data_IF_803535615027
#
_entry.id   IF_803535615027
#
_cell.length_a   1.000
_cell.length_b   1.000
_cell.length_c   1.000
_cell.angle_alpha   90.00
_cell.angle_beta   90.00
_cell.angle_gamma   90.00
#
_symmetry.space_group_name_H-M   'P 1'
#
loop_
_entity.id
_entity.type
_entity.pdbx_description
1 polymer ?
#
# COMPACT_ATOMS: atom_id res chain seq x y z
N UNK A 1 1.79 11.65 -6.94
CA UNK A 1 3.23 11.60 -7.60
C UNK A 1 3.02 12.26 -8.99
N UNK A 2 4.30 13.24 -9.45
CA UNK A 2 3.99 13.36 -10.88
C UNK A 2 5.38 12.36 -11.72
N UNK A 3 4.92 12.39 -12.88
CA UNK A 3 5.69 11.69 -13.72
C UNK A 3 7.15 11.74 -13.59
N UNK A 4 7.60 12.98 -13.17
CA UNK A 4 9.04 13.08 -12.69
C UNK A 4 9.67 12.54 -11.51
N UNK A 5 8.62 12.23 -10.50
CA UNK A 5 9.00 11.29 -9.04
C UNK A 5 9.25 9.69 -9.21
N UNK A 6 8.52 9.25 -10.66
CA UNK A 6 8.42 7.83 -10.65
C UNK A 6 10.36 7.15 -10.28
N UNK A 7 10.93 7.84 -11.02
CA UNK A 7 12.26 7.03 -11.06
C UNK A 7 12.80 6.94 -9.45
N UNK A 8 12.47 7.92 -9.03
CA UNK A 8 13.20 8.41 -7.09
C UNK A 8 12.03 7.28 -6.61
N UNK A 9 11.16 7.10 -6.87
CA UNK A 9 10.24 6.60 -6.11
C UNK A 9 10.00 4.78 -5.89
N UNK A 10 10.39 4.41 -7.48
CA UNK A 10 10.63 3.10 -7.92
C UNK A 10 11.89 2.42 -7.11
N UNK A 11 12.98 3.47 -6.87
CA UNK A 11 14.49 3.49 -6.68
C UNK A 11 13.91 3.18 -5.32
N UNK A 12 13.30 3.88 -4.24
CA UNK A 12 12.89 4.03 -2.95
C UNK A 12 12.56 2.21 -2.47
N UNK A 13 11.22 2.22 -3.63
CA UNK A 13 10.24 0.70 -2.88
C UNK A 13 11.01 -0.38 -3.47
N UNK A 14 11.84 -0.30 -4.70
CA UNK A 14 13.10 -1.40 -5.04
C UNK A 14 13.88 -1.68 -3.95
N UNK A 15 14.48 -1.07 -3.43
CA UNK A 15 15.50 -1.10 -2.24
C UNK A 15 14.92 -1.59 -1.11
N UNK A 16 13.42 -0.86 -0.63
CA UNK A 16 12.75 -1.34 0.66
C UNK A 16 12.22 -2.75 0.13
N UNK A 17 12.32 -3.36 -0.79
CA UNK A 17 10.89 -4.58 -1.42
C UNK A 17 12.40 -5.77 -0.99
N UNK A 18 13.84 -5.17 -0.97
CA UNK A 18 15.21 -6.07 -0.55
C UNK A 18 14.85 -7.00 0.59
N UNK A 19 14.23 -6.24 1.92
CA UNK A 19 14.40 -6.83 2.86
C UNK A 19 13.41 -8.02 3.34
N UNK A 20 12.49 -8.08 2.25
CA UNK A 20 11.32 -8.92 2.42
C UNK A 20 11.65 -10.85 1.64
N UNK A 21 11.68 -11.63 2.18
CA UNK A 21 11.88 -12.87 1.69
C UNK A 21 10.96 -12.94 0.20
N UNK A 22 9.55 -12.85 0.57
CA UNK A 22 8.58 -13.16 -0.57
C UNK A 22 8.04 -11.68 -1.17
N UNK A 23 8.68 -10.82 -2.22
CA UNK A 23 8.53 -9.80 -2.99
C UNK A 23 8.69 -9.85 -4.51
N UNK A 24 8.01 -8.73 -5.01
CA UNK A 24 8.03 -8.57 -6.46
C UNK A 24 9.38 -7.59 -6.74
N UNK A 25 9.46 -8.20 -7.79
CA UNK A 25 11.11 -7.30 -8.58
C UNK A 25 10.56 -6.45 -9.36
N UNK A 26 10.23 -4.92 -9.26
CA UNK A 26 9.48 -4.39 -10.71
C UNK A 26 10.57 -3.89 -11.24
N UNK A 27 10.45 -3.87 -12.55
CA UNK A 27 10.83 -2.77 -13.90
C UNK A 27 10.49 -0.93 -13.18
N UNK A 28 11.25 -0.35 -14.08
CA UNK A 28 10.45 1.23 -13.71
C UNK A 28 9.03 1.11 -14.30
N UNK A 29 8.79 0.02 -15.64
CA UNK A 29 7.85 0.63 -16.22
C UNK A 29 6.66 -0.37 -15.53
N UNK A 30 6.63 -1.46 -14.45
CA UNK A 30 5.68 -2.16 -13.96
C UNK A 30 5.16 -1.17 -12.74
N UNK A 31 6.31 -0.62 -11.87
CA UNK A 31 5.96 0.33 -11.37
C UNK A 31 5.63 1.69 -11.74
N UNK A 32 5.07 2.16 -12.57
CA UNK A 32 4.67 3.18 -13.63
C UNK A 32 3.25 2.58 -13.67
N UNK A 33 3.19 1.34 -14.05
CA UNK A 33 2.04 1.19 -14.35
C UNK A 33 1.22 0.79 -13.19
N UNK A 34 1.40 0.65 -12.11
CA UNK A 34 1.49 -0.16 -10.90
C UNK A 34 0.99 0.46 -9.98
N UNK A 35 1.52 1.14 -9.97
CA UNK A 35 2.01 2.82 -8.64
C UNK A 35 1.62 4.11 -9.41
N UNK A 36 1.63 4.20 -10.51
CA UNK A 36 1.09 5.54 -11.01
C UNK A 36 -0.39 6.24 -10.42
N UNK A 37 -0.11 7.08 -9.56
CA UNK A 37 -2.20 7.38 -9.89
C UNK A 37 -2.47 7.75 -10.85
N UNK A 38 -3.61 6.63 -10.37
CA UNK A 38 -5.04 6.78 -11.60
C UNK A 38 -5.85 6.88 -11.00
N UNK A 39 -7.03 8.08 -11.91
CA UNK A 39 -8.33 8.60 -11.09
C UNK A 39 -9.00 7.14 -10.70
N UNK A 40 -9.82 6.55 -9.82
CA UNK A 40 -10.65 5.47 -9.47
C UNK A 40 -9.54 4.07 -9.42
N UNK A 41 -8.58 3.79 -9.63
CA UNK A 41 -7.83 2.87 -9.48
C UNK A 41 -6.92 2.60 -8.65
N UNK A 42 -5.54 3.96 -8.68
CA UNK A 42 -4.74 3.69 -7.76
C UNK A 42 -4.32 5.45 -7.09
N UNK A 43 -3.97 5.42 -6.20
CA UNK A 43 -3.66 6.45 -5.61
C UNK A 43 -2.16 6.55 -4.95
N UNK A 44 -0.99 7.28 -5.68
CA UNK A 44 -0.29 7.96 -4.86
C UNK A 44 1.11 8.59 -4.56
N UNK A 45 1.59 8.92 -3.55
CA UNK A 45 2.17 10.23 -2.84
C UNK A 45 3.57 10.30 -2.47
N UNK A 46 3.98 10.91 -2.53
CA UNK A 46 5.43 10.74 -2.31
C UNK A 46 5.80 12.49 -1.41
N UNK A 47 6.75 11.75 -0.25
CA UNK A 47 7.06 13.07 0.59
C UNK A 47 8.74 13.43 -0.63
N UNK A 48 8.80 14.98 -0.36
CA UNK A 48 9.59 15.48 -1.42
C UNK A 48 10.18 16.77 -0.11
N UNK A 49 11.89 16.25 -0.03
CA UNK A 49 12.28 17.95 0.57
C UNK A 49 12.70 19.13 -0.15
N UNK A 50 13.17 19.65 1.09
CA UNK A 50 13.53 21.08 0.32
C UNK A 50 14.67 20.83 -0.82
N UNK A 51 15.68 20.41 -1.28
CA UNK A 51 16.04 19.92 -2.23
C UNK A 51 15.20 19.26 -3.18
N UNK A 52 14.17 18.64 -3.10
CA UNK A 52 13.98 18.25 -4.56
C UNK A 52 13.91 16.60 -4.22
N UNK A 53 14.52 16.07 -3.72
CA UNK A 53 14.77 14.68 -4.16
C UNK A 53 13.47 13.98 -3.17
N UNK A 54 12.80 13.23 -3.44
CA UNK A 54 11.59 12.49 -2.99
C UNK A 54 12.22 11.35 -1.80
N UNK A 55 12.15 11.37 -0.56
CA UNK A 55 12.44 11.27 0.63
C UNK A 55 11.75 9.17 0.64
N UNK A 56 10.23 9.56 0.85
CA UNK A 56 8.80 8.59 0.84
C UNK A 56 8.15 8.34 -0.10
N UNK A 57 7.37 7.31 -0.44
CA UNK A 57 6.64 6.93 -1.25
C UNK A 57 5.39 5.52 -0.64
N UNK A 58 4.28 6.11 -0.73
CA UNK A 58 2.83 5.40 -0.20
C UNK A 58 2.04 5.28 -1.39
N UNK A 59 0.96 4.29 -1.34
CA UNK A 59 0.11 4.10 -2.67
C UNK A 59 -1.04 3.19 -2.36
N UNK A 60 -2.28 3.30 -2.27
CA UNK A 60 -3.20 2.84 -2.01
C UNK A 60 -3.84 2.02 -3.37
N UNK A 61 -4.76 1.16 -3.70
CA UNK A 61 -6.01 0.93 -4.47
C UNK A 61 -7.33 1.11 -4.24
N UNK A 62 -8.19 1.35 -4.77
CA UNK A 62 -9.53 1.70 -5.07
C UNK A 62 -9.99 0.57 -5.25
N UNK A 63 -11.05 -0.04 -4.26
CA UNK A 63 -11.62 -1.07 -4.27
C UNK A 63 -13.17 -1.21 -3.71
N UNK A 64 -13.96 -0.22 -4.47
CA UNK A 64 -15.53 -0.39 -4.07
C UNK A 64 -16.38 -1.21 -4.47
N UNK A 65 -16.79 -1.66 -3.11
CA UNK A 65 -18.05 -2.64 -2.85
C UNK A 65 -19.58 -2.25 -2.97
N UNK A 66 -20.05 -3.04 -3.62
CA UNK A 66 -21.50 -2.87 -3.96
C UNK A 66 -22.07 -3.14 -2.28
N UNK A 67 -22.84 -2.75 -1.80
CA UNK A 67 -23.74 -3.07 -0.26
C UNK A 67 -24.89 -3.49 -1.20
N UNK A 68 -25.47 -4.80 -0.48
CA UNK A 68 -26.68 -6.01 -0.44
C UNK A 68 -27.71 -5.33 0.27
N UNK A 69 -28.76 -5.04 -0.32
CA UNK A 69 -30.16 -4.78 0.82
C UNK A 69 -30.46 -3.55 1.64
N UNK A 70 -29.20 -2.95 1.55
CA UNK A 70 -29.22 -1.63 1.81
C UNK A 70 -30.48 -0.36 1.89
N UNK A 71 -30.82 0.17 2.72
CA UNK A 71 -32.59 1.11 1.88
C UNK A 71 -31.58 2.20 1.66
N UNK A 72 -30.53 2.87 1.93
CA UNK A 72 -29.81 4.68 2.02
C UNK A 72 -28.83 3.81 1.36
N UNK A 73 -27.81 3.36 1.59
CA UNK A 73 -26.69 3.63 0.86
C UNK A 73 -26.13 1.93 -0.15
N UNK A 74 -25.47 1.99 -1.39
CA UNK A 74 -25.07 1.51 -2.55
C UNK A 74 -23.91 1.06 -2.54
N UNK A 75 -22.69 1.88 -2.44
CA UNK A 75 -21.56 1.63 -2.50
C UNK A 75 -20.84 1.85 -0.86
N UNK A 76 -19.94 1.13 -0.93
CA UNK A 76 -19.04 1.24 0.42
C UNK A 76 -17.75 1.54 -0.72
N UNK A 77 -17.30 2.81 -0.12
CA UNK A 77 -15.97 3.23 -1.09
C UNK A 77 -14.58 2.61 -0.10
N UNK A 78 -14.21 1.11 -0.41
CA UNK A 78 -13.16 1.23 0.63
C UNK A 78 -12.06 1.24 -0.27
N UNK A 79 -10.74 1.43 0.09
CA UNK A 79 -9.27 0.97 -0.30
C UNK A 79 -8.28 0.51 0.01
N UNK A 80 -7.30 -0.01 -0.22
CA UNK A 80 -6.68 -1.31 0.04
C UNK A 80 -5.35 -0.81 0.29
N UNK A 81 -4.26 -0.62 0.77
CA UNK A 81 -2.96 -0.05 1.23
C UNK A 81 -2.02 -1.02 0.21
N UNK A 82 -1.56 -0.30 -0.88
CA UNK A 82 -0.39 -1.40 -1.95
C UNK A 82 0.80 -0.63 -1.44
N UNK A 83 1.47 -0.48 -1.86
CA UNK A 83 3.20 -0.54 -1.64
C UNK A 83 3.44 0.94 -0.98
N UNK A 84 4.49 0.68 0.16
CA UNK A 84 5.24 1.90 0.45
C UNK A 84 6.72 1.84 0.42
N UNK A 85 7.29 3.12 0.47
CA UNK A 85 9.10 2.65 1.08
C UNK A 85 9.21 4.25 2.38
N UNK A 86 9.78 4.02 2.93
CA UNK A 86 9.77 5.10 4.39
C UNK A 86 11.00 5.26 4.62
N UNK A 87 11.92 6.25 4.63
CA UNK A 87 13.17 6.30 4.65
C UNK A 87 13.54 7.45 5.95
N UNK A 88 13.01 8.72 5.91
CA UNK A 88 13.24 9.76 6.89
C UNK A 88 11.43 10.28 7.73
N UNK A 89 10.72 9.81 7.34
CA UNK A 89 9.61 9.84 7.86
C UNK A 89 9.31 8.09 8.61
N UNK A 90 8.73 8.82 9.93
CA UNK A 90 8.11 7.31 10.67
C UNK A 90 6.89 6.92 10.21
N UNK A 91 7.08 5.44 9.83
CA UNK A 91 6.03 4.85 9.13
C UNK A 91 4.63 5.05 9.22
N UNK A 92 4.67 5.79 10.64
CA UNK A 92 3.22 5.64 11.56
C UNK A 92 2.60 6.64 10.93
N UNK A 93 3.60 8.12 11.03
CA UNK A 93 2.90 9.51 10.89
C UNK A 93 2.58 9.42 8.68
N UNK A 94 3.80 8.66 8.33
CA UNK A 94 3.69 8.23 6.63
C UNK A 94 1.90 7.73 6.09
N UNK A 95 1.71 6.78 7.52
CA UNK A 95 0.30 5.82 6.83
C UNK A 95 -0.49 6.74 7.41
N UNK A 96 -0.49 7.50 8.50
CA UNK A 96 -1.35 8.33 9.46
C UNK A 96 -1.99 9.40 8.24
N UNK A 97 -0.73 10.19 7.76
CA UNK A 97 -1.21 10.59 5.98
C UNK A 97 -1.93 10.38 4.65
N UNK A 98 -1.75 9.29 4.77
CA UNK A 98 -2.43 8.61 3.86
C UNK A 98 -3.47 8.25 4.45
N UNK A 99 -4.21 7.79 5.92
CA UNK A 99 -5.57 7.73 5.47
C UNK A 99 -5.88 9.07 5.79
N UNK A 100 -5.63 10.17 6.01
CA UNK A 100 -5.81 11.83 5.86
C UNK A 100 -6.03 11.82 4.21
N UNK A 101 -5.77 11.58 3.60
CA UNK A 101 -5.82 11.83 2.41
C UNK A 101 -6.87 10.93 1.63
N UNK A 102 -6.87 9.39 1.89
CA UNK A 102 -7.50 8.32 1.35
C UNK A 102 -9.64 8.73 2.11
N UNK A 103 -9.46 9.58 3.38
CA UNK A 103 -10.87 10.46 3.65
C UNK A 103 -10.93 11.42 2.83
N UNK A 104 -10.28 12.68 3.09
CA UNK A 104 -10.52 13.80 1.99
C UNK A 104 -10.86 13.04 0.42
N UNK A 105 -10.43 12.27 -0.01
CA UNK A 105 -11.12 11.58 -1.07
C UNK A 105 -12.29 10.79 -0.81
N UNK A 106 -12.78 10.82 -0.28
CA UNK A 106 -14.46 9.93 0.21
C UNK A 106 -14.40 8.49 0.34
N UNK A 107 -13.16 7.96 0.74
CA UNK A 107 -13.08 6.57 1.27
C UNK A 107 -13.69 6.36 2.32
N UNK A 108 -14.57 5.19 2.74
CA UNK A 108 -15.49 5.20 3.89
C UNK A 108 -14.63 4.27 4.85
N UNK A 109 -13.32 3.34 4.27
CA UNK A 109 -12.86 2.82 4.76
C UNK A 109 -11.14 2.09 4.31
N UNK A 110 -10.50 2.09 4.70
CA UNK A 110 -9.05 1.88 4.62
C UNK A 110 -8.58 0.53 5.11
N UNK A 111 -8.17 -0.27 4.12
CA UNK A 111 -7.94 -1.97 4.70
C UNK A 111 -6.67 -1.97 4.51
N UNK A 112 -5.73 -2.80 5.45
CA UNK A 112 -4.63 -2.95 5.08
C UNK A 112 -4.07 -4.73 5.60
N UNK A 113 -3.52 -4.92 5.05
CA UNK A 113 -2.76 -6.63 5.38
C UNK A 113 -1.50 -6.55 6.50
N UNK A 114 -1.23 -7.62 7.28
CA UNK A 114 -0.50 -7.89 8.39
C UNK A 114 0.78 -7.79 7.84
N UNK A 115 0.83 -8.10 6.52
CA UNK A 115 2.23 -8.05 5.86
C UNK A 115 3.91 -7.18 6.01
N UNK A 116 4.63 -7.37 5.19
CA UNK A 116 5.57 -5.89 5.65
C UNK A 116 5.87 -5.20 6.98
N UNK A 117 6.41 -3.93 7.16
CA UNK A 117 6.59 -3.72 8.48
C UNK A 117 4.91 -3.20 8.91
N UNK A 118 3.95 -3.91 8.53
CA UNK A 118 2.66 -3.02 8.75
C UNK A 118 2.13 -3.09 10.36
N UNK A 119 2.73 -3.70 10.75
CA UNK A 119 2.36 -4.10 12.45
C UNK A 119 3.22 -3.25 12.96
N UNK A 120 4.18 -2.10 12.21
CA UNK A 120 4.15 -1.03 13.64
C UNK A 120 3.71 0.14 13.72
N UNK A 121 2.60 0.31 12.51
CA UNK A 121 1.47 1.19 12.71
C UNK A 121 -0.16 0.81 12.90
N UNK A 122 -0.40 -0.50 12.73
CA UNK A 122 -2.03 -0.77 12.43
C UNK A 122 -2.58 -0.76 13.90
N UNK A 123 -1.68 -1.36 15.25
CA UNK A 123 -2.69 -0.92 16.19
C UNK A 123 -2.54 0.69 16.56
N UNK A 124 -2.10 1.54 16.36
CA UNK A 124 -1.83 3.10 16.50
C UNK A 124 -2.43 3.82 16.21
N UNK A 125 -2.50 3.31 14.63
CA UNK A 125 -3.65 4.21 13.67
C UNK A 125 -5.07 3.71 13.64
N UNK A 126 -5.33 2.50 14.93
CA UNK A 126 -6.88 2.33 15.48
C UNK A 126 -7.25 0.52 14.10
N UNK A 127 -6.05 0.44 13.49
CA UNK A 127 -7.25 -0.84 12.66
C UNK A 127 -7.48 -2.09 13.18
N UNK A 128 -8.50 -2.20 13.19
CA UNK A 128 -9.12 -3.41 13.85
C UNK A 128 -9.07 -4.77 12.67
N UNK A 129 -8.62 -5.99 13.56
CA UNK A 129 -8.53 -7.47 12.67
C UNK A 129 -9.98 -7.21 12.17
N UNK A 130 -9.98 -7.44 11.05
CA UNK A 130 -11.16 -8.15 10.29
C UNK A 130 -11.38 -9.59 10.47
N UNK A 131 -12.74 -10.44 10.10
CA UNK A 131 -12.80 -11.80 9.97
C UNK A 131 -12.12 -12.47 8.50
N UNK A 132 -11.51 -11.95 7.76
CA UNK A 132 -11.16 -12.66 6.66
C UNK A 132 -9.54 -12.86 7.10
N UNK A 133 -9.08 -14.10 6.28
CA UNK A 133 -7.61 -13.97 6.26
C UNK A 133 -7.25 -14.42 4.92
N UNK A 134 -6.21 -13.82 4.51
CA UNK A 134 -5.65 -14.19 3.37
C UNK A 134 -4.02 -14.95 3.17
N UNK A 135 -4.14 -16.08 2.87
CA UNK A 135 -2.94 -17.04 2.48
C UNK A 135 -2.35 -17.22 1.35
N UNK A 136 -0.68 -17.09 1.34
CA UNK A 136 0.03 -17.03 0.18
C UNK A 136 0.56 -18.79 -0.40
N UNK A 137 -0.08 -18.75 -1.36
CA UNK A 137 0.78 -20.52 -1.68
C UNK A 137 1.16 -20.24 -3.31
N UNK A 138 2.30 -21.06 -2.95
CA UNK A 138 2.91 -20.30 -4.69
C UNK A 138 2.78 -22.25 -4.86
N UNK A 139 3.07 -22.14 -6.61
CA UNK A 139 2.85 -23.39 -7.24
C UNK A 139 4.19 -23.62 -7.70
N UNK A 140 4.37 -25.39 -7.60
CA UNK A 140 5.83 -25.83 -7.96
C UNK A 140 7.11 -25.15 -7.65
N UNK A 141 6.88 -24.61 -6.26
CA UNK A 141 8.05 -24.21 -5.47
C UNK A 141 8.72 -24.74 -4.33
N UNK A 142 9.42 -25.14 -3.80
CA UNK A 142 9.63 -25.53 -2.43
C UNK A 142 10.12 -24.33 -0.98
N UNK A 143 9.77 -23.46 -0.36
CA UNK A 143 10.31 -23.05 0.26
C UNK A 143 9.93 -23.06 1.85
N UNK A 144 10.77 -23.06 2.82
CA UNK A 144 10.53 -22.53 4.01
C UNK A 144 9.00 -21.98 4.59
N UNK A 145 8.45 -21.86 5.65
CA UNK A 145 7.30 -21.21 6.10
C UNK A 145 7.92 -19.58 6.26
N UNK A 146 6.99 -19.12 6.04
CA UNK A 146 7.54 -17.36 6.23
C UNK A 146 6.37 -16.94 7.18
N UNK A 147 6.82 -15.67 8.02
CA UNK A 147 6.03 -15.09 8.92
C UNK A 147 5.57 -14.01 8.28
N UNK A 148 4.29 -12.93 8.05
CA UNK A 148 3.43 -12.04 7.52
C UNK A 148 4.43 -10.77 7.16
N UNK A 149 5.63 -10.62 8.26
CA UNK A 149 6.23 -9.82 8.21
C UNK A 149 7.80 -9.86 6.92
N UNK A 150 7.68 -10.69 6.46
CA UNK A 150 8.84 -11.37 5.21
C UNK A 150 7.99 -11.07 3.97
N UNK A 151 6.49 -11.50 3.84
CA UNK A 151 6.02 -10.88 2.84
C UNK A 151 5.51 -9.70 2.74
N UNK A 152 6.16 -9.09 1.34
CA UNK A 152 5.90 -8.25 0.55
C UNK A 152 5.13 -8.27 -0.67
N UNK A 153 4.64 -8.99 -1.41
CA UNK A 153 3.64 -9.54 -2.43
C UNK A 153 2.11 -8.93 -1.71
N UNK A 154 1.44 -7.97 -2.72
CA UNK A 154 0.41 -7.71 -2.18
C UNK A 154 -0.12 -8.42 -3.43
N UNK A 155 -1.62 -9.22 -2.71
CA UNK A 155 -1.97 -9.33 -3.90
C UNK A 155 -3.32 -8.73 -3.97
N UNK A 156 -3.81 -8.69 -5.36
CA UNK A 156 -5.23 -7.75 -5.44
C UNK A 156 -6.52 -8.92 -5.46
#
# INVERSE_FOLDING_TARGET
MRDADIPQAWRLLTQYLTKFDLAPVFSLDEFEYLCKSRPTIVSAFVVENDQGEITDFISYYHLPSTILNHPQYKILNSCYMYYYAASRTPLTDLVNDCLVQAHNSDFDVFNALDIMDNKEFLEKLKFGVGDGNIQYYIYNWKCPLMPAEKVALVLQ
#
